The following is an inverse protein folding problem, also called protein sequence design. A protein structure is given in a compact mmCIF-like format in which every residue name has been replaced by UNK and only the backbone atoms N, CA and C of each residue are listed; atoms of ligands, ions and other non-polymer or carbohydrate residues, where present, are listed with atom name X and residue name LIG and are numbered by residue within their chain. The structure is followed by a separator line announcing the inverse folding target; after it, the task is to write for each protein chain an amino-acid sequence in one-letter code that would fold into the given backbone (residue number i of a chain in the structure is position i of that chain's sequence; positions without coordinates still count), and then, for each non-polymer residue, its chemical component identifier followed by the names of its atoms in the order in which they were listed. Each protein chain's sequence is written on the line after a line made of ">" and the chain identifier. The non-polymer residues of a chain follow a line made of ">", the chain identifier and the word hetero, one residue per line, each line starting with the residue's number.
data_IF_232092500027
#
_entry.id   IF_232092500027
#
_cell.length_a   1.000
_cell.length_b   1.000
_cell.length_c   1.000
_cell.angle_alpha   90.00
_cell.angle_beta   90.00
_cell.angle_gamma   90.00
#
_symmetry.space_group_name_H-M   'P 1'
#
loop_
_entity.id
_entity.type
_entity.pdbx_description
1 polymer ?
#
# COMPACT_ATOMS: atom_id res chain seq x y z
N UNK A 1 20.85 59.94 -0.61
CA UNK A 1 20.28 58.90 -1.19
C UNK A 1 20.49 57.88 -0.24
N UNK A 2 19.21 57.23 0.28
CA UNK A 2 19.68 56.40 1.38
C UNK A 2 18.49 54.95 1.34
N UNK A 3 19.35 53.84 1.01
CA UNK A 3 18.67 52.85 0.24
C UNK A 3 17.85 51.84 1.14
N UNK A 4 16.78 51.56 0.66
CA UNK A 4 15.69 50.66 1.50
C UNK A 4 16.54 49.34 1.58
N UNK A 5 16.39 48.95 2.33
CA UNK A 5 16.48 46.96 2.46
C UNK A 5 15.04 46.49 3.28
N UNK A 6 14.46 46.16 2.25
CA UNK A 6 12.93 45.30 2.64
C UNK A 6 13.23 43.65 3.04
N UNK A 7 14.15 43.36 3.64
CA UNK A 7 14.38 41.98 4.05
C UNK A 7 12.80 40.92 4.07
N UNK A 8 12.48 40.66 3.07
CA UNK A 8 11.01 39.65 3.16
C UNK A 8 11.63 38.14 3.60
N UNK A 9 10.68 38.11 5.00
CA UNK A 9 10.63 37.00 5.79
C UNK A 9 9.89 36.00 5.10
N UNK A 10 10.55 35.24 4.11
CA UNK A 10 9.40 34.24 3.89
C UNK A 10 9.90 32.90 4.46
N UNK A 11 9.02 33.04 5.55
CA UNK A 11 8.24 31.83 6.36
C UNK A 11 7.83 30.80 5.42
N UNK A 12 8.67 30.13 4.88
CA UNK A 12 8.72 28.41 4.22
C UNK A 12 7.36 28.06 5.34
N UNK A 13 6.07 27.63 4.45
CA UNK A 13 5.59 27.04 6.17
C UNK A 13 6.15 25.50 5.64
N UNK A 14 6.48 24.85 6.42
CA UNK A 14 6.77 23.52 6.56
C UNK A 14 5.52 22.74 6.44
N UNK A 15 4.86 22.44 5.24
CA UNK A 15 3.93 21.53 4.82
C UNK A 15 4.57 20.63 5.27
N UNK A 16 3.96 19.75 6.19
CA UNK A 16 3.93 18.11 6.71
C UNK A 16 3.38 17.35 4.95
N UNK A 17 4.13 17.48 4.20
CA UNK A 17 4.06 16.48 3.29
C UNK A 17 4.66 15.20 3.16
N UNK A 18 3.77 14.27 3.55
CA UNK A 18 4.18 12.78 3.73
C UNK A 18 4.77 12.63 2.63
N UNK A 19 6.28 11.57 2.89
CA UNK A 19 7.34 11.70 2.19
C UNK A 19 6.95 11.45 1.05
N UNK A 20 6.55 11.80 0.34
CA UNK A 20 6.96 11.60 -1.79
C UNK A 20 8.29 10.81 -1.93
N UNK A 21 8.06 9.38 -2.37
CA UNK A 21 8.76 8.11 -2.73
C UNK A 21 9.99 8.61 -3.50
N UNK A 22 10.76 8.21 -3.45
CA UNK A 22 12.21 8.82 -4.42
C UNK A 22 11.77 8.14 -5.10
N UNK A 23 12.50 8.27 -6.32
CA UNK A 23 13.38 7.17 -7.67
C UNK A 23 13.66 5.53 -7.26
N UNK A 24 14.58 6.31 -6.47
CA UNK A 24 15.29 4.97 -5.40
C UNK A 24 14.27 4.12 -4.90
N UNK A 25 13.57 4.69 -3.98
CA UNK A 25 12.33 3.92 -3.20
C UNK A 25 11.47 3.48 -4.05
N UNK A 26 11.04 3.85 -5.14
CA UNK A 26 9.99 3.55 -6.54
C UNK A 26 11.18 1.73 -6.72
N UNK A 27 12.00 1.98 -7.09
CA UNK A 27 13.00 1.02 -7.85
C UNK A 27 13.07 -0.31 -6.61
N UNK A 28 12.99 -0.16 -5.96
CA UNK A 28 13.24 -0.71 -4.46
C UNK A 28 12.00 -1.64 -3.72
N UNK A 29 10.60 -0.54 -3.62
CA UNK A 29 9.68 -1.24 -3.26
C UNK A 29 8.72 -0.98 -4.12
N UNK A 30 8.72 -0.52 -5.49
CA UNK A 30 7.69 -0.36 -6.27
C UNK A 30 6.78 1.05 -6.05
N UNK A 31 5.74 1.11 -6.78
CA UNK A 31 5.25 2.32 -6.66
C UNK A 31 3.78 1.92 -5.10
N UNK A 32 3.79 2.76 -4.69
CA UNK A 32 2.88 2.50 -3.06
C UNK A 32 1.55 2.44 -3.64
N UNK A 33 0.39 1.29 -3.41
CA UNK A 33 -1.03 1.19 -3.42
C UNK A 33 -1.56 2.71 -3.60
N UNK A 34 -2.31 2.62 -4.18
CA UNK A 34 -3.48 3.90 -4.47
C UNK A 34 -4.31 3.55 -3.69
N UNK A 35 -5.25 4.98 -3.09
CA UNK A 35 -6.74 4.66 -2.43
C UNK A 35 -7.46 3.41 -3.11
N UNK A 36 -7.55 3.00 -4.47
CA UNK A 36 -8.49 2.15 -5.34
C UNK A 36 -7.99 1.04 -4.81
N UNK A 37 -6.50 0.53 -5.12
CA UNK A 37 -5.71 -0.04 -4.73
C UNK A 37 -6.44 -0.93 -2.89
N UNK A 38 -6.31 -0.22 -1.85
CA UNK A 38 -6.38 0.01 -0.94
C UNK A 38 -8.04 -0.57 -0.62
N UNK A 39 -8.64 0.18 -1.43
CA UNK A 39 -10.59 -0.28 -1.43
C UNK A 39 -10.80 -1.58 -1.87
N UNK A 40 -9.73 -2.08 -3.47
CA UNK A 40 -10.05 -3.22 -3.67
C UNK A 40 -9.69 -4.30 -3.24
N UNK A 41 -8.42 -4.15 -2.32
CA UNK A 41 -7.76 -5.72 -1.28
C UNK A 41 -8.77 -5.44 -0.09
N UNK A 42 -9.26 -4.25 0.69
CA UNK A 42 -10.45 -4.51 1.60
C UNK A 42 -11.13 -4.93 1.24
N UNK A 43 -11.92 -4.74 -0.05
CA UNK A 43 -13.16 -5.46 -0.23
C UNK A 43 -13.34 -6.83 -0.55
N UNK A 44 -12.03 -7.21 -1.06
CA UNK A 44 -11.82 -8.71 -0.93
C UNK A 44 -11.57 -9.61 0.80
N UNK A 45 -11.12 -8.50 1.01
CA UNK A 45 -11.18 -9.51 2.76
C UNK A 45 -12.65 -9.71 3.05
N UNK A 46 -14.01 -9.21 2.56
CA UNK A 46 -15.34 -9.47 3.29
C UNK A 46 -15.38 -11.05 2.60
N UNK A 47 -14.55 -11.43 1.89
CA UNK A 47 -15.31 -13.11 1.67
C UNK A 47 -14.31 -13.97 1.87
N UNK A 48 -13.54 -13.22 2.96
CA UNK A 48 -12.46 -14.17 3.64
C UNK A 48 -12.68 -14.37 5.01
N UNK A 49 -12.89 -13.27 5.49
CA UNK A 49 -13.99 -13.31 7.18
C UNK A 49 -14.85 -13.80 7.30
N UNK A 50 -15.46 -14.05 8.56
CA UNK A 50 -16.66 -15.48 9.06
C UNK A 50 -17.44 -14.41 8.17
N UNK A 51 -18.73 -15.26 7.81
CA UNK A 51 -19.64 -14.90 6.84
C UNK A 51 -20.56 -13.76 7.65
N UNK A 52 -20.09 -12.61 7.91
CA UNK A 52 -20.82 -11.78 8.80
C UNK A 52 -21.64 -10.93 7.85
N UNK A 53 -23.34 -10.23 8.24
CA UNK A 53 -23.76 -9.38 7.45
C UNK A 53 -23.00 -7.57 7.24
N UNK A 54 -21.91 -7.79 7.91
CA UNK A 54 -21.16 -6.32 8.12
C UNK A 54 -19.67 -6.92 8.16
N UNK A 55 -18.78 -5.78 7.29
CA UNK A 55 -17.48 -5.58 7.77
C UNK A 55 -17.24 -4.18 7.56
N UNK A 56 -16.31 -3.30 8.40
CA UNK A 56 -16.22 -2.04 8.49
C UNK A 56 -14.46 -2.32 8.66
N UNK A 57 -14.10 -1.08 8.21
CA UNK A 57 -12.09 -0.77 8.00
C UNK A 57 -11.91 0.15 8.26
N UNK A 58 -11.32 0.97 9.10
CA UNK A 58 -10.76 1.76 9.38
C UNK A 58 -8.84 2.34 9.65
N UNK A 59 -8.37 2.87 9.77
CA UNK A 59 -7.09 3.28 9.56
C UNK A 59 -6.32 5.15 9.75
N UNK A 60 -5.39 5.22 9.90
CA UNK A 60 -5.36 6.41 10.94
C UNK A 60 -5.04 7.35 9.32
N UNK A 61 -5.17 7.26 8.39
CA UNK A 61 -4.77 7.86 6.82
C UNK A 61 -3.79 8.02 6.23
N UNK A 62 -4.22 7.49 5.00
CA UNK A 62 -3.38 6.99 3.92
C UNK A 62 -1.64 6.94 4.21
N UNK A 63 -1.21 8.65 4.74
CA UNK A 63 0.05 9.20 4.49
C UNK A 63 0.64 8.64 6.10
N UNK A 64 -0.58 8.38 7.41
CA UNK A 64 0.06 7.21 8.34
C UNK A 64 0.17 5.80 8.44
N UNK A 65 -0.45 5.30 7.45
CA UNK A 65 -0.93 3.88 7.36
C UNK A 65 0.31 3.16 6.49
N UNK A 66 0.59 4.17 5.05
CA UNK A 66 1.23 3.66 3.95
C UNK A 66 3.24 3.63 4.67
N UNK A 67 3.63 2.42 4.49
CA UNK A 67 5.91 2.95 5.31
C UNK A 67 6.14 1.86 4.11
N UNK A 68 7.95 2.14 3.65
CA UNK A 68 8.31 1.47 3.09
C UNK A 68 9.14 0.10 4.03
N UNK A 69 9.11 -0.69 3.71
CA UNK A 69 9.54 -1.83 4.47
C UNK A 69 10.10 -3.00 3.87
N UNK A 70 11.30 -4.02 4.44
CA UNK A 70 11.42 -5.26 4.30
C UNK A 70 11.13 -6.66 5.41
N UNK A 71 10.79 -7.55 4.77
CA UNK A 71 10.92 -8.77 5.80
C UNK A 71 10.95 -9.96 5.31
N UNK A 72 11.45 -10.42 6.22
CA UNK A 72 12.17 -11.90 5.45
C UNK A 72 10.89 -12.80 5.52
N UNK A 73 10.61 -13.43 4.01
CA UNK A 73 9.34 -14.19 3.37
C UNK A 73 9.29 -15.80 4.03
N UNK A 74 8.18 -16.07 4.11
CA UNK A 74 8.86 -17.69 4.26
C UNK A 74 9.90 -18.54 3.28
N UNK A 75 10.10 -18.32 2.52
CA UNK A 75 11.16 -19.14 1.70
C UNK A 75 12.78 -18.40 2.07
N UNK A 76 12.62 -17.92 3.46
CA UNK A 76 13.64 -17.25 3.89
C UNK A 76 14.27 -16.12 3.08
N UNK A 77 13.61 -15.42 1.78
CA UNK A 77 14.37 -14.38 0.70
C UNK A 77 13.77 -12.88 1.69
N UNK A 78 14.57 -11.83 1.40
CA UNK A 78 13.77 -10.61 1.67
C UNK A 78 12.66 -10.57 0.71
N UNK A 79 11.55 -9.83 1.25
CA UNK A 79 10.55 -9.09 0.65
C UNK A 79 10.71 -8.10 0.81
N UNK A 80 10.76 -6.84 -0.02
CA UNK A 80 10.42 -5.26 -0.05
C UNK A 80 9.56 -5.35 -0.66
N UNK A 81 8.50 -4.14 -0.17
CA UNK A 81 7.40 -3.96 -0.32
C UNK A 81 6.90 -2.49 0.26
N UNK A 82 5.23 -2.03 0.09
CA UNK A 82 4.66 -0.62 1.01
C UNK A 82 3.88 -1.52 1.76
N UNK A 83 4.23 -1.27 3.14
CA UNK A 83 3.06 -1.69 4.24
C UNK A 83 2.27 -0.79 4.56
N UNK A 84 0.64 -1.45 4.45
CA UNK A 84 -0.27 -0.56 4.85
C UNK A 84 -0.62 -1.51 6.29
N UNK A 85 -1.26 -0.53 7.11
CA UNK A 85 -1.61 -1.29 8.56
C UNK A 85 -3.11 -0.88 8.64
N UNK A 86 -4.10 -1.39 9.10
CA UNK A 86 -5.50 -1.02 9.14
C UNK A 86 -5.80 -1.81 10.30
N UNK A 87 -7.46 -1.40 10.92
CA UNK A 87 -8.36 -2.42 11.33
C UNK A 87 -9.30 -2.96 10.85
N UNK A 88 -9.55 -3.74 11.16
CA UNK A 88 -10.91 -4.93 10.45
C UNK A 88 -11.78 -4.87 11.15
N UNK A 89 -13.06 -5.27 11.18
CA UNK A 89 -14.16 -5.76 12.14
C UNK A 89 -15.07 -6.29 11.48
N UNK A 90 -15.23 -7.45 11.52
CA UNK A 90 -16.82 -8.17 10.58
C UNK A 90 -18.02 -8.41 12.04
N UNK A 91 -19.56 -8.02 11.70
CA UNK A 91 -20.20 -8.37 12.65
C UNK A 91 -21.69 -8.39 12.19
N UNK A 92 -22.71 -9.26 12.84
CA UNK A 92 -23.92 -9.55 12.28
C UNK A 92 -25.27 -8.76 12.57
N UNK A 93 -24.59 -7.62 13.80
CA UNK A 93 -25.69 -7.05 14.05
C UNK A 93 -25.49 -5.53 14.37
N UNK A 94 -25.89 -4.67 13.81
CA UNK A 94 -25.72 -2.68 13.76
C UNK A 94 -26.89 -2.95 15.31
N UNK A 95 -25.62 -2.73 15.93
CA UNK A 95 -26.12 -2.50 17.93
C UNK A 95 -25.46 -1.60 18.62
N UNK A 96 -25.59 -1.51 20.02
CA UNK A 96 -24.56 -0.79 20.77
C UNK A 96 -23.39 -1.42 21.03
N UNK A 97 -23.60 -2.93 20.98
CA UNK A 97 -22.40 -4.05 20.81
C UNK A 97 -21.25 -3.27 20.08
N UNK A 98 -19.96 -2.87 20.66
CA UNK A 98 -18.96 -2.38 19.98
C UNK A 98 -18.02 -3.84 19.36
N UNK A 99 -17.87 -2.96 17.67
CA UNK A 99 -17.26 -4.24 16.67
C UNK A 99 -16.17 -4.29 17.92
N UNK A 100 -15.35 -5.70 17.41
CA UNK A 100 -14.26 -5.88 17.71
C UNK A 100 -13.00 -5.94 16.72
N UNK A 101 -12.32 -5.10 17.09
CA UNK A 101 -11.67 -4.37 15.99
C UNK A 101 -9.84 -5.70 15.60
N UNK A 102 -9.58 -5.77 14.68
CA UNK A 102 -8.74 -6.53 14.63
C UNK A 102 -7.37 -5.83 13.47
N UNK A 103 -6.18 -5.57 14.36
CA UNK A 103 -5.11 -5.30 13.69
C UNK A 103 -5.10 -5.96 12.68
N UNK A 104 -4.57 -5.68 11.23
CA UNK A 104 -3.92 -6.22 10.14
C UNK A 104 -2.87 -5.45 9.41
N UNK A 105 -1.93 -5.70 9.04
CA UNK A 105 -1.17 -5.27 8.17
C UNK A 105 -0.60 -5.91 6.77
N UNK A 106 -0.24 -5.47 5.38
CA UNK A 106 -0.25 -5.91 4.36
C UNK A 106 0.94 -5.88 3.37
N UNK A 107 1.71 -6.14 2.92
CA UNK A 107 2.73 -5.45 1.92
C UNK A 107 1.78 -5.73 0.38
N UNK A 108 1.75 -4.51 -0.10
CA UNK A 108 2.00 -4.15 -1.84
C UNK A 108 3.37 -4.09 -1.89
N UNK A 109 2.98 -4.50 -3.95
CA UNK A 109 4.17 -4.45 -4.75
C UNK A 109 3.54 -3.58 -6.18
N UNK A 110 3.96 -2.80 -6.54
CA UNK A 110 2.82 -1.83 -7.46
C UNK A 110 1.19 -1.75 -7.57
N UNK A 111 0.83 -1.48 -6.26
CA UNK A 111 -0.66 -1.71 -5.90
C UNK A 111 -1.41 -3.37 -5.47
N UNK A 112 -0.04 -4.14 -5.60
CA UNK A 112 -0.71 -5.24 -5.42
C UNK A 112 -0.55 -5.88 -4.10
N UNK A 113 -1.65 -6.56 -3.54
CA UNK A 113 -0.96 -7.49 -1.93
C UNK A 113 -0.38 -8.65 -2.81
N UNK A 114 0.76 -8.58 -2.01
CA UNK A 114 2.10 -9.59 -2.19
C UNK A 114 1.82 -10.35 -0.77
N UNK A 115 1.28 -9.74 0.38
CA UNK A 115 1.63 -10.75 1.07
C UNK A 115 0.97 -10.36 2.53
N UNK A 116 0.75 -10.63 3.44
CA UNK A 116 0.45 -10.06 5.06
C UNK A 116 1.15 -10.40 6.34
N UNK A 117 0.89 -10.43 7.33
CA UNK A 117 1.72 -11.09 8.62
C UNK A 117 -0.05 -12.02 8.83
N UNK A 118 0.65 -12.80 9.80
CA UNK A 118 0.46 -13.97 10.79
C UNK A 118 0.36 -13.50 12.05
N UNK A 119 -0.40 -14.04 13.27
CA UNK A 119 -0.50 -13.45 14.49
C UNK A 119 1.07 -13.53 15.20
N UNK A 120 1.55 -14.01 14.57
CA UNK A 120 3.68 -14.15 15.33
C UNK A 120 4.34 -13.09 14.72
N UNK A 121 3.73 -12.38 13.35
CA UNK A 121 4.59 -11.26 12.75
C UNK A 121 5.56 -11.97 11.95
N UNK A 122 5.32 -12.90 11.01
CA UNK A 122 6.12 -13.34 9.94
C UNK A 122 4.99 -13.12 8.72
N UNK A 123 5.98 -12.83 7.81
CA UNK A 123 5.72 -11.97 6.31
C UNK A 123 4.51 -13.73 5.69
N UNK A 124 3.77 -13.70 5.53
CA UNK A 124 3.15 -14.88 4.42
C UNK A 124 2.95 -14.05 3.07
N UNK A 125 3.42 -14.49 2.16
CA UNK A 125 3.19 -14.61 0.76
C UNK A 125 1.61 -15.05 0.41
N UNK A 126 0.83 -14.07 -0.31
CA UNK A 126 -0.49 -14.54 -0.79
C UNK A 126 -0.14 -15.78 -1.72
N UNK A 127 -0.62 -16.70 -1.94
CA UNK A 127 -0.68 -17.60 -2.53
C UNK A 127 -1.10 -17.68 -4.18
N UNK A 128 -1.63 -16.27 -4.59
CA UNK A 128 -2.33 -15.81 -5.70
C UNK A 128 -1.31 -14.86 -6.42
N UNK A 129 -0.14 -14.66 -6.54
CA UNK A 129 0.22 -13.62 -7.75
C UNK A 129 -0.72 -13.60 -8.80
N UNK A 130 -1.66 -13.16 -9.79
CA UNK A 130 -2.07 -13.22 -11.13
C UNK A 130 -0.76 -12.82 -12.05
N UNK A 131 -0.19 -13.62 -13.05
CA UNK A 131 1.16 -13.98 -13.41
C UNK A 131 0.96 -12.04 -13.98
N UNK A 132 2.07 -11.58 -13.68
CA UNK A 132 2.45 -10.46 -14.05
C UNK A 132 2.26 -10.61 -15.89
N UNK A 133 1.65 -9.48 -16.15
CA UNK A 133 1.00 -9.30 -17.74
C UNK A 133 2.36 -9.05 -18.33
N UNK A 134 2.52 -10.34 -19.20
CA UNK A 134 3.35 -10.44 -20.13
C UNK A 134 3.45 -9.35 -20.70
N UNK A 135 5.09 -9.10 -20.94
CA UNK A 135 5.74 -7.51 -21.59
C UNK A 135 5.10 -8.19 -23.00
N UNK A 136 4.46 -6.82 -23.73
CA UNK A 136 4.21 -6.48 -25.35
C UNK A 136 4.99 -7.28 -25.64
N UNK A 137 5.46 -8.49 -26.67
CA UNK A 137 6.24 -9.37 -28.03
C UNK A 137 6.57 -7.80 -28.66
N UNK A 138 8.03 -7.50 -29.06
CA UNK A 138 8.49 -6.68 -29.90
C UNK A 138 8.23 -6.78 -30.88
N UNK A 139 7.78 -5.39 -31.26
CA UNK A 139 7.02 -5.10 -32.52
C UNK A 139 7.93 -5.48 -33.92
N UNK A 140 7.33 -6.80 -34.61
CA UNK A 140 7.93 -7.36 -35.71
C UNK A 140 8.83 -6.75 -36.63
N UNK A 141 9.85 -6.47 -36.75
CA UNK A 141 10.49 -5.40 -37.67
C UNK A 141 9.72 -5.65 -39.37
N UNK A 142 9.46 -4.00 -39.82
CA UNK A 142 8.92 -4.48 -41.27
C UNK A 142 10.07 -5.08 -42.13
N UNK A 143 9.62 -5.89 -42.84
CA UNK A 143 9.78 -6.64 -43.72
C UNK A 143 10.59 -5.62 -44.97
N UNK A 144 12.45 -5.51 -45.27
CA UNK A 144 12.76 -4.92 -46.06
C UNK A 144 12.58 -5.49 -47.53
N UNK A 145 12.46 -4.69 -48.54
CA UNK A 145 12.04 -5.12 -49.91
C UNK A 145 13.55 -5.31 -50.64
N UNK A 146 13.71 -6.72 -50.94
CA UNK A 146 14.79 -6.56 -52.01
C UNK A 146 14.66 -6.20 -53.36
#
# INVERSE_FOLDING_TARGET
>A
MKRLSLIFSTCLLAGCAGTVATQKDLATYGTPPSEDDLYQYMSSLRDTLPPTRYVSYRDKGYADSVKKATYTGEDGKPVSGWEYAFEVAGYDQVGPEQPQWTARRVVFFNGRAIGGFDGNGNFMRTGAQPPAASAPAPAAAPAQPR
#
